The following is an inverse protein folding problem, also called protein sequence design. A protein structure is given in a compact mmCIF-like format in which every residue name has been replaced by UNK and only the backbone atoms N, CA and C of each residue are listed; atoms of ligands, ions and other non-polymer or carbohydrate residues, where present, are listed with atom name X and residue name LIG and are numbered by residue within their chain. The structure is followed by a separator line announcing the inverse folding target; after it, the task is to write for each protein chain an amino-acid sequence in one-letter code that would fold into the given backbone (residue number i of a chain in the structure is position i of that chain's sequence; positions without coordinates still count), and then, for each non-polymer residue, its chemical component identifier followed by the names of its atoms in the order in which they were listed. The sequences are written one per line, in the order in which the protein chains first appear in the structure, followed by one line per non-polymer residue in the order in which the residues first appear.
data_IF_606764591477
#
_entry.id   IF_606764591477
#
_cell.length_a   1.000
_cell.length_b   1.000
_cell.length_c   1.000
_cell.angle_alpha   90.00
_cell.angle_beta   90.00
_cell.angle_gamma   90.00
#
_symmetry.space_group_name_H-M   'P 1'
#
loop_
_entity.id
_entity.type
_entity.pdbx_description
1 polymer ?
#
# COMPACT_ATOMS: atom_id res chain seq x y z
N UNK A 1 82.85 19.63 -28.09
CA UNK A 1 82.17 18.36 -28.02
C UNK A 1 81.55 17.96 -26.58
N UNK A 2 80.49 18.00 -26.30
CA UNK A 2 79.52 17.08 -25.50
C UNK A 2 78.32 17.37 -25.52
N UNK A 3 77.89 16.22 -25.65
CA UNK A 3 76.32 15.47 -25.42
C UNK A 3 74.96 16.02 -25.13
N UNK A 4 73.99 16.91 -25.88
CA UNK A 4 73.02 17.09 -25.24
C UNK A 4 72.20 15.91 -25.51
N UNK A 5 71.73 14.70 -24.94
CA UNK A 5 70.11 13.97 -24.92
C UNK A 5 69.22 14.42 -24.18
N UNK A 6 68.39 14.74 -24.99
CA UNK A 6 67.28 15.45 -24.47
C UNK A 6 66.44 13.96 -25.51
N UNK A 7 65.77 13.17 -23.74
CA UNK A 7 64.84 11.85 -24.64
C UNK A 7 63.12 12.83 -24.31
N UNK A 8 62.40 13.25 -25.79
CA UNK A 8 61.65 13.83 -25.66
C UNK A 8 60.79 12.25 -25.23
N UNK A 9 60.22 12.51 -23.63
CA UNK A 9 58.99 11.59 -23.33
C UNK A 9 57.38 11.89 -24.08
N UNK A 10 57.44 11.40 -25.24
CA UNK A 10 55.93 11.40 -25.74
C UNK A 10 55.05 10.99 -25.13
N UNK A 11 54.20 12.27 -24.61
CA UNK A 11 52.54 11.85 -23.77
C UNK A 11 51.93 11.60 -24.77
N UNK A 12 51.43 10.48 -25.12
CA UNK A 12 50.12 9.78 -25.99
C UNK A 12 48.91 10.58 -25.35
N UNK A 13 48.28 11.57 -26.00
CA UNK A 13 46.79 11.69 -25.53
C UNK A 13 45.90 10.43 -26.10
N UNK A 14 44.95 10.18 -25.80
CA UNK A 14 43.84 9.06 -26.41
C UNK A 14 43.33 10.12 -27.46
N UNK A 15 42.83 9.85 -28.47
CA UNK A 15 41.80 10.33 -29.47
C UNK A 15 40.17 10.34 -29.07
N UNK A 16 39.84 11.05 -29.02
CA UNK A 16 38.28 11.76 -28.79
C UNK A 16 37.22 10.64 -28.93
N UNK A 17 37.89 10.45 -30.99
CA UNK A 17 36.65 8.71 -31.25
C UNK A 17 36.39 7.81 -30.81
N UNK A 18 37.38 7.18 -29.65
CA UNK A 18 37.47 5.84 -28.60
C UNK A 18 36.40 6.28 -27.68
N UNK A 19 36.42 7.48 -26.62
CA UNK A 19 35.51 8.06 -26.16
C UNK A 19 34.09 8.07 -26.11
N UNK A 20 33.43 8.50 -27.21
CA UNK A 20 32.25 8.46 -28.28
C UNK A 20 31.99 7.59 -28.15
N UNK A 21 32.67 6.31 -28.99
CA UNK A 21 31.98 4.88 -29.00
C UNK A 21 31.65 4.17 -27.50
N UNK A 22 32.26 4.58 -26.34
CA UNK A 22 31.89 4.17 -24.80
C UNK A 22 30.85 4.90 -24.39
N UNK A 23 30.81 6.28 -24.64
CA UNK A 23 29.49 6.53 -24.07
C UNK A 23 28.06 6.37 -24.93
N UNK A 24 28.40 6.09 -25.79
CA UNK A 24 27.07 5.45 -26.65
C UNK A 24 26.35 3.78 -26.26
N UNK A 25 27.23 3.20 -25.82
CA UNK A 25 27.33 1.82 -25.29
C UNK A 25 26.66 1.46 -24.14
N UNK A 26 27.39 2.90 -22.95
CA UNK A 26 27.24 3.08 -21.72
C UNK A 26 25.40 3.57 -21.72
N UNK A 27 25.45 4.47 -22.65
CA UNK A 27 23.51 4.86 -22.31
C UNK A 27 23.11 3.80 -22.85
N UNK A 28 23.20 3.00 -24.16
CA UNK A 28 22.40 1.97 -24.55
C UNK A 28 22.24 0.69 -23.18
N UNK A 29 23.34 0.65 -22.57
CA UNK A 29 23.29 -0.33 -21.53
C UNK A 29 22.47 0.20 -20.00
N UNK A 30 22.69 1.39 -20.00
CA UNK A 30 21.75 2.11 -18.88
C UNK A 30 20.50 1.87 -19.07
N UNK A 31 20.08 2.51 -20.74
CA UNK A 31 18.44 2.16 -20.87
C UNK A 31 17.87 0.53 -20.74
N UNK A 32 18.93 -0.44 -21.05
CA UNK A 32 18.25 -1.87 -21.25
C UNK A 32 18.44 -2.06 -19.35
N UNK A 33 18.72 -1.73 -18.87
CA UNK A 33 19.13 -1.35 -16.95
C UNK A 33 17.55 -0.82 -16.46
N UNK A 34 16.82 0.09 -17.07
CA UNK A 34 15.77 0.72 -16.73
C UNK A 34 15.11 -0.46 -17.10
N UNK A 35 14.81 -1.00 -17.80
CA UNK A 35 13.69 -1.71 -18.19
C UNK A 35 13.81 -3.05 -17.55
N UNK A 36 15.23 -3.64 -17.22
CA UNK A 36 15.35 -4.79 -16.84
C UNK A 36 14.49 -4.40 -15.33
N UNK A 37 15.29 -3.56 -14.53
CA UNK A 37 14.77 -2.80 -13.26
C UNK A 37 12.85 -2.54 -13.11
N UNK A 38 12.57 -2.12 -14.44
CA UNK A 38 11.11 -2.32 -14.34
C UNK A 38 10.21 -3.72 -14.32
N UNK A 39 10.89 -4.19 -15.23
CA UNK A 39 10.41 -5.73 -15.17
C UNK A 39 10.32 -6.38 -14.25
N UNK A 40 11.24 -6.03 -13.21
CA UNK A 40 11.75 -6.68 -11.66
C UNK A 40 10.71 -6.42 -10.72
N UNK A 41 9.54 -5.18 -11.27
CA UNK A 41 8.71 -4.85 -10.20
C UNK A 41 9.24 -3.75 -9.44
N UNK A 42 10.24 -3.51 -8.73
CA UNK A 42 11.41 -2.75 -7.86
C UNK A 42 10.93 -1.50 -7.89
N UNK A 43 11.47 -0.56 -6.73
CA UNK A 43 11.50 0.77 -6.89
C UNK A 43 12.51 1.08 -7.78
N UNK A 44 12.19 2.06 -8.74
CA UNK A 44 12.88 2.50 -9.85
C UNK A 44 13.94 3.59 -8.80
N UNK A 45 14.71 3.14 -9.01
CA UNK A 45 16.20 4.45 -8.39
C UNK A 45 17.61 4.52 -8.89
N UNK A 46 17.71 5.71 -8.88
CA UNK A 46 19.08 6.10 -9.55
C UNK A 46 20.56 4.79 -9.28
N UNK A 47 20.41 4.36 -7.92
CA UNK A 47 21.03 3.57 -7.11
C UNK A 47 20.69 2.08 -7.72
N UNK A 48 19.47 1.63 -8.14
CA UNK A 48 19.25 0.09 -8.74
C UNK A 48 19.52 0.69 -10.06
N UNK A 49 19.66 1.19 -11.03
CA UNK A 49 19.49 1.07 -12.32
C UNK A 49 21.48 1.45 -12.58
N UNK A 50 22.11 1.60 -11.78
CA UNK A 50 23.59 1.89 -11.75
C UNK A 50 24.07 0.65 -10.97
N UNK A 51 22.91 -0.13 -9.97
CA UNK A 51 24.19 -1.21 -9.66
C UNK A 51 23.81 -2.38 -10.98
N UNK A 52 22.26 -2.12 -11.52
CA UNK A 52 22.17 -3.47 -12.60
C UNK A 52 23.10 -2.87 -14.27
N UNK A 53 23.14 -1.92 -14.24
CA UNK A 53 24.37 -1.54 -15.33
C UNK A 53 25.96 -1.94 -14.96
N UNK A 54 26.05 -1.85 -13.54
CA UNK A 54 27.55 -2.13 -13.39
C UNK A 54 28.25 -0.94 -12.93
N UNK A 55 27.83 0.19 -12.88
CA UNK A 55 28.22 1.74 -12.92
C UNK A 55 28.27 2.51 -11.59
N UNK A 56 28.71 2.81 -11.56
CA UNK A 56 28.83 4.23 -10.32
C UNK A 56 27.77 5.72 -10.32
N UNK A 57 26.73 5.32 -9.76
CA UNK A 57 25.63 6.26 -9.54
C UNK A 57 26.02 7.91 -9.88
N UNK A 58 26.91 7.90 -9.84
CA UNK A 58 28.12 9.08 -9.74
C UNK A 58 28.14 9.29 -11.62
N UNK A 59 28.11 8.39 -12.21
CA UNK A 59 28.35 8.43 -14.03
C UNK A 59 26.97 8.66 -14.36
N UNK A 60 25.66 8.52 -13.89
CA UNK A 60 24.45 9.02 -14.06
C UNK A 60 23.95 10.39 -14.35
N UNK A 61 23.79 10.52 -12.73
CA UNK A 61 23.52 12.17 -12.67
C UNK A 61 24.70 12.99 -13.43
N UNK A 62 25.85 13.31 -12.97
CA UNK A 62 27.18 13.69 -13.70
C UNK A 62 26.99 13.92 -15.40
N UNK A 63 27.01 12.64 -16.12
CA UNK A 63 27.57 12.11 -17.34
C UNK A 63 26.21 12.50 -18.09
N UNK A 64 24.91 11.28 -17.35
CA UNK A 64 24.23 11.27 -18.39
C UNK A 64 22.33 11.84 -17.55
N UNK A 65 22.32 13.26 -17.39
CA UNK A 65 21.59 13.95 -17.11
C UNK A 65 19.81 13.35 -17.40
N UNK A 66 20.02 13.11 -18.97
CA UNK A 66 18.96 12.89 -19.56
C UNK A 66 18.07 11.64 -18.74
N UNK A 67 18.69 10.77 -18.66
CA UNK A 67 18.93 9.03 -17.86
C UNK A 67 18.46 9.31 -16.41
N UNK A 68 19.26 10.19 -15.97
CA UNK A 68 18.97 10.77 -14.58
C UNK A 68 17.02 11.01 -14.50
N UNK A 69 16.87 12.32 -15.45
CA UNK A 69 15.19 12.28 -15.31
C UNK A 69 14.65 11.62 -15.33
N UNK A 70 14.68 10.69 -16.60
CA UNK A 70 13.74 9.52 -16.70
C UNK A 70 13.30 8.55 -15.80
N UNK A 71 14.74 8.19 -14.98
CA UNK A 71 14.28 7.33 -13.71
C UNK A 71 13.59 8.29 -12.64
N UNK A 72 13.84 9.51 -12.79
CA UNK A 72 12.86 10.22 -11.71
C UNK A 72 11.75 10.50 -11.63
N UNK A 73 11.41 10.65 -13.02
CA UNK A 73 10.09 11.00 -13.90
C UNK A 73 9.29 9.57 -13.39
N UNK A 74 10.13 8.23 -13.76
CA UNK A 74 9.10 6.40 -14.06
C UNK A 74 9.07 6.62 -12.11
N UNK A 75 10.28 6.76 -11.02
CA UNK A 75 10.18 6.73 -9.70
C UNK A 75 8.63 7.93 -8.99
N UNK A 76 8.81 8.58 -9.25
CA UNK A 76 7.44 9.74 -9.35
C UNK A 76 6.41 9.38 -9.13
N UNK A 77 6.07 8.58 -10.82
CA UNK A 77 5.26 7.63 -11.50
C UNK A 77 4.51 6.89 -10.56
N UNK A 78 5.59 5.75 -10.84
CA UNK A 78 5.04 4.67 -10.03
C UNK A 78 4.52 5.11 -8.51
N UNK A 79 5.33 5.89 -7.82
CA UNK A 79 4.88 6.05 -6.36
C UNK A 79 3.63 6.62 -5.89
N UNK A 80 3.04 7.54 -7.08
CA UNK A 80 1.78 8.07 -7.27
C UNK A 80 0.72 7.08 -7.36
N UNK A 81 1.33 6.60 -8.54
CA UNK A 81 -0.07 4.90 -8.53
C UNK A 81 0.32 3.95 -7.67
N UNK A 82 1.00 3.91 -6.75
CA UNK A 82 1.19 2.78 -5.17
C UNK A 82 0.50 3.53 -4.30
N UNK A 83 0.78 4.98 -3.93
CA UNK A 83 -0.49 5.77 -3.23
C UNK A 83 -1.92 5.67 -3.31
N UNK A 84 -1.83 6.30 -4.61
CA UNK A 84 -3.44 5.95 -5.44
C UNK A 84 -4.44 4.82 -4.80
N UNK A 85 -3.66 3.30 -5.54
CA UNK A 85 -4.26 2.18 -4.79
C UNK A 85 -4.15 2.06 -3.67
N UNK A 86 -3.35 2.25 -2.91
CA UNK A 86 -3.65 2.19 -1.44
C UNK A 86 -4.57 3.12 -0.82
N UNK A 87 -4.92 4.20 -1.28
CA UNK A 87 -6.04 5.20 -1.15
C UNK A 87 -7.12 4.97 -1.31
N UNK A 88 -7.12 4.36 -2.48
CA UNK A 88 -8.69 3.57 -3.21
C UNK A 88 -8.98 2.18 -1.97
N UNK A 89 -7.82 1.52 -1.87
CA UNK A 89 -8.36 0.47 -0.87
C UNK A 89 -8.52 0.87 0.58
N UNK A 90 -8.01 2.13 0.56
CA UNK A 90 -8.27 1.99 2.09
C UNK A 90 -9.97 2.91 2.23
N UNK A 91 -10.42 3.77 0.92
CA UNK A 91 -11.44 4.36 0.93
C UNK A 91 -13.01 3.36 0.93
N UNK A 92 -12.31 2.01 0.16
CA UNK A 92 -13.18 0.58 0.15
C UNK A 92 -13.24 0.30 1.54
N UNK A 93 -12.37 0.01 2.44
CA UNK A 93 -12.38 -0.59 3.69
C UNK A 93 -13.37 0.65 4.66
N UNK A 94 -13.08 1.94 4.38
CA UNK A 94 -13.62 2.64 5.41
C UNK A 94 -14.93 2.93 4.97
N UNK A 95 -15.49 2.87 4.02
CA UNK A 95 -16.74 2.71 3.51
C UNK A 95 -17.46 1.40 4.12
N UNK A 96 -17.08 0.24 4.02
CA UNK A 96 -17.08 -1.05 4.68
C UNK A 96 -17.79 -0.79 5.84
N UNK A 97 -16.44 -0.61 6.59
CA UNK A 97 -16.87 0.07 8.08
C UNK A 97 -17.78 0.77 8.66
N UNK A 98 -18.45 1.91 7.82
CA UNK A 98 -19.00 2.55 8.14
C UNK A 98 -20.73 2.10 8.16
N UNK A 99 -20.94 1.35 6.90
CA UNK A 99 -21.95 0.12 6.90
C UNK A 99 -21.76 -0.89 7.87
N UNK A 100 -20.91 -0.85 8.77
CA UNK A 100 -21.11 -2.36 9.26
C UNK A 100 -21.20 -1.78 10.72
N UNK A 101 -20.59 -0.57 11.09
CA UNK A 101 -20.73 0.30 12.47
C UNK A 101 -22.60 0.64 12.46
N UNK A 102 -23.12 0.64 11.16
CA UNK A 102 -24.91 1.51 11.08
C UNK A 102 -25.62 0.18 11.32
N UNK A 103 -25.08 -1.06 10.43
CA UNK A 103 -25.92 -2.23 10.98
C UNK A 103 -25.72 -2.62 12.04
N UNK A 104 -24.56 -2.67 12.56
CA UNK A 104 -24.71 -2.95 14.18
C UNK A 104 -25.03 -1.67 15.30
N UNK A 105 -25.55 -0.46 15.52
CA UNK A 105 -26.21 0.36 15.65
C UNK A 105 -27.48 0.13 15.86
N UNK A 106 -27.99 -0.28 14.37
CA UNK A 106 -29.48 -0.61 14.13
C UNK A 106 -29.70 -2.02 15.06
N UNK A 107 -29.23 -3.03 14.63
CA UNK A 107 -29.13 -4.24 15.26
C UNK A 107 -29.45 -4.56 17.02
N UNK A 108 -28.20 -3.55 17.70
CA UNK A 108 -28.77 -3.03 18.66
C UNK A 108 -29.70 -2.17 19.34
N UNK A 109 -30.28 -1.27 18.58
CA UNK A 109 -31.36 -0.55 19.27
C UNK A 109 -32.72 -1.96 19.03
N UNK A 110 -32.51 -2.45 17.87
CA UNK A 110 -34.14 -3.45 17.94
C UNK A 110 -33.47 -4.55 19.20
N UNK A 111 -32.46 -5.07 19.75
CA UNK A 111 -32.19 -5.81 20.57
C UNK A 111 -32.99 -5.07 21.80
N UNK A 112 -32.56 -3.95 22.27
CA UNK A 112 -33.08 -2.93 23.15
C UNK A 112 -34.64 -2.50 23.35
N UNK A 113 -34.95 -2.94 22.20
CA UNK A 113 -36.60 -2.79 21.86
C UNK A 113 -37.15 -3.74 22.34
N UNK A 114 -36.39 -4.99 21.31
CA UNK A 114 -37.04 -6.03 21.84
C UNK A 114 -37.03 -6.68 23.23
N UNK A 115 -35.63 -6.31 23.95
CA UNK A 115 -35.18 -6.93 25.72
C UNK A 115 -36.30 -5.80 26.08
N UNK A 116 -37.05 -4.37 26.02
CA UNK A 116 -38.18 -3.64 26.77
C UNK A 116 -39.45 -4.29 26.76
N UNK A 117 -39.54 -4.55 25.42
CA UNK A 117 -41.19 -5.61 25.08
C UNK A 117 -41.27 -6.75 25.42
N UNK A 118 -40.09 -7.88 25.88
CA UNK A 118 -40.03 -8.89 26.39
C UNK A 118 -39.91 -8.38 28.25
N UNK A 119 -39.78 -7.55 28.34
CA UNK A 119 -40.06 -7.66 30.02
C UNK A 119 -41.12 -6.91 29.79
N UNK A 120 -41.90 -6.22 29.46
CA UNK A 120 -43.17 -6.18 29.71
C UNK A 120 -44.01 -7.38 29.60
N UNK A 121 -44.16 -8.41 28.64
CA UNK A 121 -44.59 -9.64 28.27
C UNK A 121 -44.77 -9.95 29.10
N UNK A 122 -43.36 -10.40 29.90
CA UNK A 122 -43.28 -11.39 30.98
C UNK A 122 -43.76 -10.77 32.31
N UNK A 123 -44.31 -9.42 32.48
CA UNK A 123 -44.30 -8.89 33.66
C UNK A 123 -46.02 -9.12 33.09
N UNK A 124 -46.81 -8.99 32.00
CA UNK A 124 -48.29 -9.58 32.51
C UNK A 124 -48.36 -11.10 32.13
N UNK A 125 -47.47 -11.93 31.82
CA UNK A 125 -47.67 -13.32 31.67
C UNK A 125 -47.50 -12.97 33.37
N UNK A 126 -46.55 -12.55 33.87
CA UNK A 126 -46.43 -13.26 35.35
C UNK A 126 -47.84 -13.27 36.28
N UNK A 127 -48.55 -11.95 36.32
CA UNK A 127 -49.78 -11.70 36.09
C UNK A 127 -51.42 -12.32 36.53
N UNK A 128 -51.33 -12.94 34.71
CA UNK A 128 -51.67 -13.41 34.04
C UNK A 128 -52.02 -14.81 35.35
N UNK A 129 -50.86 -15.24 35.02
CA UNK A 129 -50.40 -16.95 35.84
C UNK A 129 -50.95 -16.70 36.92
N UNK A 130 -50.63 -15.51 37.91
CA UNK A 130 -50.99 -15.66 39.48
C UNK A 130 -52.56 -15.37 39.78
N UNK A 131 -53.20 -14.65 38.63
CA UNK A 131 -54.49 -14.45 38.64
C UNK A 131 -55.14 -15.88 38.41
N UNK A 132 -54.62 -16.53 37.43
CA UNK A 132 -55.19 -18.01 37.24
C UNK A 132 -54.99 -19.09 38.05
N UNK A 133 -53.72 -19.20 38.87
CA UNK A 133 -53.40 -20.12 40.50
C UNK A 133 -54.47 -19.61 41.14
N UNK A 134 -54.78 -18.20 41.28
CA UNK A 134 -55.48 -17.86 42.15
C UNK A 134 -56.94 -18.63 41.86
N UNK A 135 -57.46 -18.21 41.42
CA UNK A 135 -58.99 -18.89 40.87
C UNK A 135 -58.84 -20.36 41.04
N UNK A 136 -57.81 -20.99 40.64
CA UNK A 136 -57.51 -22.47 40.66
C UNK A 136 -57.90 -22.92 41.83
N UNK A 137 -57.23 -21.97 42.87
CA UNK A 137 -57.22 -22.52 44.48
C UNK A 137 -58.48 -22.41 45.27
N UNK A 138 -58.78 -21.38 44.44
CA UNK A 138 -60.56 -21.01 45.41
C UNK A 138 -61.67 -22.11 44.81
N UNK A 139 -61.50 -22.72 43.27
CA UNK A 139 -62.20 -23.93 42.64
C UNK A 139 -61.88 -25.04 43.30
N UNK A 140 -60.29 -25.13 44.18
CA UNK A 140 -60.32 -26.43 44.68
C UNK A 140 -60.76 -26.84 46.07
N UNK A 141 -60.60 -25.41 46.64
CA UNK A 141 -61.62 -25.54 47.66
C UNK A 141 -62.62 -25.63 48.19
N UNK A 142 -63.63 -25.06 47.19
CA UNK A 142 -64.63 -25.55 46.89
C UNK A 142 -65.53 -26.67 46.36
N UNK A 143 -64.55 -27.48 45.35
CA UNK A 143 -64.73 -28.40 45.27
C UNK A 143 -64.32 -29.65 46.89
N UNK A 144 -64.10 -29.46 47.94
CA UNK A 144 -63.68 -30.14 48.81
C UNK A 144 -64.92 -30.12 50.14
N UNK A 145 -65.95 -29.44 49.77
CA UNK A 145 -67.12 -29.52 50.91
C UNK A 145 -68.45 -30.33 49.90
#
# INVERSE_FOLDING_TARGET
MKVFRETELQVSRPTTATRSRSRVRTHGDLQSAMVRVKSRGGRMSIAAVAAEAGVTPALIHNTYPDIAEAIRTEAGRSTRRQLDAKAAELAKVGASLRELRRQLHEANADIAKLASINESLRQEAALLRDGAKGHAAIFSSLKKI
#
